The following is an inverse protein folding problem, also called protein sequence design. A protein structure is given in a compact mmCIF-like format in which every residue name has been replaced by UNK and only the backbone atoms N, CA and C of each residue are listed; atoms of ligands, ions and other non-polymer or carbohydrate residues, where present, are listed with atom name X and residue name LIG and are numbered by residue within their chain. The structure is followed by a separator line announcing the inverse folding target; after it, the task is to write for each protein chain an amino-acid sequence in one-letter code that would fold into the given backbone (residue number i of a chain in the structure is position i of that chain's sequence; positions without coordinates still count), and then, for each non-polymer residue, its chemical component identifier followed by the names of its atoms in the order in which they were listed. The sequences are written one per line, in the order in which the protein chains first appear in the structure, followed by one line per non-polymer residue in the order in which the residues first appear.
data_IF_284325892652
#
_entry.id   IF_284325892652
#
_cell.length_a   1.000
_cell.length_b   1.000
_cell.length_c   1.000
_cell.angle_alpha   90.00
_cell.angle_beta   90.00
_cell.angle_gamma   90.00
#
_symmetry.space_group_name_H-M   'P 1'
#
loop_
_entity.id
_entity.type
_entity.pdbx_description
1 polymer ?
#
# COMPACT_ATOMS: atom_id res chain seq x y z
N UNK A 1 -10.25 -29.82 -1.32
CA UNK A 1 -10.47 -28.80 -0.50
C UNK A 1 -10.68 -27.55 -1.95
N UNK A 2 -11.31 -26.95 -2.19
CA UNK A 2 -11.60 -26.03 -2.91
C UNK A 2 -10.93 -24.69 -2.78
N UNK A 3 -9.81 -24.30 -3.36
CA UNK A 3 -9.20 -23.13 -3.36
C UNK A 3 -10.46 -21.93 -3.35
N UNK A 4 -10.31 -21.42 -2.06
CA UNK A 4 -11.01 -19.68 -1.76
C UNK A 4 -10.69 -18.85 -2.93
N UNK A 5 -11.95 -18.89 -3.70
CA UNK A 5 -11.26 -17.88 -5.24
C UNK A 5 -11.78 -16.38 -4.42
N UNK A 6 -10.34 -15.60 -5.09
CA UNK A 6 -10.80 -14.00 -4.78
C UNK A 6 -10.28 -13.03 -5.53
N UNK A 7 -11.64 -12.53 -5.88
CA UNK A 7 -11.65 -11.59 -7.67
C UNK A 7 -10.48 -10.40 -7.18
N UNK A 8 -9.68 -10.09 -7.67
CA UNK A 8 -8.85 -8.86 -7.77
C UNK A 8 -9.12 -8.14 -8.94
N UNK A 9 -9.81 -6.84 -8.28
CA UNK A 9 -9.68 -5.61 -9.55
C UNK A 9 -8.39 -5.09 -9.57
N UNK A 10 -8.09 -4.62 -11.22
CA UNK A 10 -7.04 -3.74 -11.61
C UNK A 10 -7.34 -2.96 -11.96
N UNK A 11 -7.41 -1.91 -11.39
CA UNK A 11 -7.07 -0.01 -11.60
C UNK A 11 -6.32 0.41 -12.25
N UNK A 12 -6.77 1.36 -12.83
CA UNK A 12 -5.82 2.00 -13.83
C UNK A 12 -4.72 3.32 -12.79
N UNK A 13 -4.29 3.62 -13.56
CA UNK A 13 -3.25 4.75 -12.97
C UNK A 13 -3.67 5.58 -12.45
N UNK A 14 -4.44 6.30 -12.64
CA UNK A 14 -5.54 7.42 -12.16
C UNK A 14 -6.35 6.72 -11.17
N UNK A 15 -6.37 5.88 -11.34
CA UNK A 15 -8.02 5.67 -9.92
C UNK A 15 -9.02 5.73 -10.35
N UNK A 16 -9.33 5.66 -11.53
CA UNK A 16 -10.48 6.57 -12.38
C UNK A 16 -11.55 5.21 -12.47
N UNK A 17 -10.55 4.14 -13.21
CA UNK A 17 -11.62 2.90 -14.01
C UNK A 17 -11.31 1.74 -13.58
N UNK A 18 -11.70 0.71 -13.50
CA UNK A 18 -11.51 -0.90 -13.64
C UNK A 18 -11.14 -0.94 -15.08
N UNK A 19 -9.62 -1.58 -14.95
CA UNK A 19 -9.17 -1.92 -16.51
C UNK A 19 -9.27 -3.76 -16.48
N UNK A 20 -9.41 -4.36 -15.42
CA UNK A 20 -9.68 -5.61 -15.67
C UNK A 20 -9.79 -6.34 -14.14
N UNK A 21 -9.62 -7.84 -14.18
CA UNK A 21 -10.00 -8.77 -12.73
C UNK A 21 -9.06 -10.02 -13.40
N UNK A 22 -8.24 -9.97 -11.65
CA UNK A 22 -7.70 -11.64 -11.83
C UNK A 22 -9.04 -12.20 -10.77
N UNK A 23 -9.13 -13.21 -11.80
CA UNK A 23 -10.59 -14.15 -11.38
C UNK A 23 -9.90 -15.39 -11.69
N UNK A 24 -10.04 -16.26 -10.36
CA UNK A 24 -10.24 -17.68 -11.21
C UNK A 24 -11.31 -18.26 -11.39
N UNK A 25 -12.35 -17.58 -11.21
CA UNK A 25 -13.72 -18.11 -12.19
C UNK A 25 -14.14 -17.49 -13.24
N UNK A 26 -14.03 -16.35 -13.14
CA UNK A 26 -14.75 -15.49 -14.46
C UNK A 26 -13.87 -14.20 -15.21
N UNK A 27 -12.52 -14.30 -14.51
CA UNK A 27 -11.36 -13.51 -14.99
C UNK A 27 -10.16 -13.79 -15.71
N UNK A 28 -8.79 -13.03 -15.36
CA UNK A 28 -7.52 -13.31 -15.73
C UNK A 28 -7.29 -14.60 -14.79
N UNK A 29 -6.90 -15.71 -15.00
CA UNK A 29 -6.37 -16.88 -14.40
C UNK A 29 -4.73 -16.13 -13.28
N UNK A 30 -4.69 -16.42 -12.57
CA UNK A 30 -3.53 -16.55 -11.57
C UNK A 30 -2.99 -17.55 -10.98
N UNK A 31 -2.01 -17.74 -11.07
CA UNK A 31 -1.08 -19.21 -10.33
C UNK A 31 -1.09 -19.10 -8.65
N UNK A 32 -1.05 -18.11 -8.31
CA UNK A 32 -0.51 -18.10 -7.17
C UNK A 32 -0.71 -16.63 -6.90
N UNK A 33 -1.39 -15.80 -5.13
CA UNK A 33 -1.41 -14.55 -4.65
C UNK A 33 -1.60 -14.97 -3.19
N UNK A 34 -0.01 -14.73 -2.82
CA UNK A 34 0.82 -14.43 -1.53
C UNK A 34 0.60 -13.22 -1.21
N UNK A 35 -0.61 -13.12 0.11
CA UNK A 35 -0.20 -11.90 0.58
C UNK A 35 -0.04 -12.01 2.43
N UNK A 36 1.13 -11.02 2.53
CA UNK A 36 1.98 -10.76 3.58
C UNK A 36 1.40 -9.74 4.27
N UNK A 37 1.07 -9.93 6.00
CA UNK A 37 0.83 -8.36 6.69
C UNK A 37 1.65 -8.00 7.71
N UNK A 38 2.12 -7.05 7.78
CA UNK A 38 2.74 -6.77 8.56
C UNK A 38 1.75 -5.64 9.79
N UNK A 39 2.53 -5.73 11.04
CA UNK A 39 1.55 -4.42 11.80
C UNK A 39 0.23 -4.42 12.16
N UNK A 40 -0.35 -5.66 12.18
CA UNK A 40 -2.16 -6.06 12.72
C UNK A 40 -2.83 -5.32 11.39
N UNK A 41 -2.04 -5.44 10.03
CA UNK A 41 -2.51 -5.27 9.09
C UNK A 41 -2.83 -3.66 8.10
N UNK A 42 -2.13 -2.88 8.54
CA UNK A 42 -1.52 -1.81 8.12
C UNK A 42 -0.64 -1.45 6.93
N UNK A 43 0.36 -3.00 7.20
CA UNK A 43 1.16 -2.90 6.09
C UNK A 43 1.08 -4.12 5.23
N UNK A 44 0.77 -4.41 3.93
CA UNK A 44 1.04 -5.34 3.43
C UNK A 44 1.04 -5.64 2.05
N UNK A 45 1.86 -6.55 1.25
CA UNK A 45 2.69 -7.21 0.20
C UNK A 45 1.78 -8.19 -0.17
N UNK A 46 1.52 -7.79 -1.79
CA UNK A 46 1.09 -9.13 -2.14
C UNK A 46 2.13 -9.60 -3.11
N UNK A 47 2.28 -10.73 -3.48
CA UNK A 47 2.79 -10.85 -4.68
C UNK A 47 2.05 -12.28 -5.80
N UNK A 48 1.83 -11.88 -6.85
CA UNK A 48 0.93 -12.28 -7.48
C UNK A 48 1.49 -12.85 -9.03
N UNK A 49 1.47 -14.03 -9.58
CA UNK A 49 1.91 -14.79 -10.29
C UNK A 49 0.73 -15.24 -11.56
N UNK A 50 0.61 -15.35 -12.95
CA UNK A 50 0.00 -15.32 -13.87
C UNK A 50 0.58 -15.72 -14.86
N UNK A 51 0.01 -16.21 -15.80
CA UNK A 51 0.78 -16.63 -17.40
C UNK A 51 0.11 -16.07 -18.35
N UNK A 52 1.11 -15.39 -19.16
CA UNK A 52 0.24 -14.60 -20.24
C UNK A 52 1.18 -14.19 -20.99
N UNK A 53 0.81 -14.06 -22.38
CA UNK A 53 1.62 -13.29 -23.58
C UNK A 53 1.72 -11.94 -23.33
N UNK A 54 1.13 -11.35 -23.10
CA UNK A 54 1.22 -10.28 -22.41
C UNK A 54 0.64 -9.47 -21.54
N UNK A 55 1.60 -8.28 -21.28
CA UNK A 55 1.28 -7.30 -19.60
C UNK A 55 0.08 -7.24 -19.68
N UNK A 56 -0.75 -8.03 -18.64
CA UNK A 56 -2.16 -7.73 -18.13
C UNK A 56 -1.76 -6.49 -16.50
N UNK A 57 -1.37 -6.29 -16.47
CA UNK A 57 -1.15 -5.36 -15.07
C UNK A 57 0.61 -4.72 -15.02
N UNK A 58 0.46 -3.25 -14.93
CA UNK A 58 1.60 -2.77 -14.90
C UNK A 58 1.77 -2.10 -13.72
N UNK A 59 3.25 -1.91 -13.77
CA UNK A 59 3.05 -0.70 -12.18
C UNK A 59 2.79 0.55 -12.26
N UNK A 60 2.42 1.32 -10.97
CA UNK A 60 1.83 2.22 -10.78
C UNK A 60 0.04 1.94 -11.12
N UNK A 61 -0.18 0.48 -11.71
CA UNK A 61 -1.63 0.53 -11.50
C UNK A 61 -2.28 0.16 -10.02
N UNK A 62 -3.56 -0.03 -9.73
CA UNK A 62 -3.61 -0.54 -8.45
C UNK A 62 -4.28 -1.52 -8.70
N UNK A 63 -4.48 -2.53 -7.46
CA UNK A 63 -5.17 -3.71 -7.05
C UNK A 63 -6.25 -3.69 -5.70
N UNK A 64 -7.35 -3.62 -6.53
CA UNK A 64 -8.36 -3.66 -5.06
C UNK A 64 -9.23 -4.89 -4.92
N UNK A 65 -9.34 -5.35 -3.56
CA UNK A 65 -9.86 -6.93 -3.51
C UNK A 65 -10.26 -6.79 -2.08
N UNK A 66 -11.36 -7.73 -1.74
CA UNK A 66 -11.77 -7.98 -0.39
C UNK A 66 -11.04 -9.49 -0.22
N UNK A 67 -10.33 -9.83 0.78
CA UNK A 67 -9.89 -11.08 1.65
C UNK A 67 -10.31 -11.04 3.27
N UNK A 68 -11.13 -12.15 3.60
CA UNK A 68 -11.28 -12.85 4.95
C UNK A 68 -11.72 -11.19 5.44
N UNK A 69 -12.63 -10.75 4.55
CA UNK A 69 -14.00 -9.53 5.33
C UNK A 69 -12.62 -8.18 5.54
N UNK A 70 -11.68 -8.02 4.97
CA UNK A 70 -10.73 -7.11 4.97
C UNK A 70 -10.58 -6.54 3.31
N UNK A 71 -10.50 -5.34 3.26
CA UNK A 71 -10.22 -4.79 1.80
C UNK A 71 -8.61 -4.17 2.05
N UNK A 72 -8.54 -4.78 0.58
CA UNK A 72 -7.14 -4.41 0.26
C UNK A 72 -6.99 -3.50 -0.90
N UNK A 73 -6.02 -2.69 -1.12
CA UNK A 73 -6.06 -1.16 -1.62
C UNK A 73 -4.11 -1.42 -1.96
N UNK A 74 -3.89 -1.96 -2.89
CA UNK A 74 -2.16 -2.24 -3.00
C UNK A 74 -1.16 -0.98 -4.57
N UNK A 75 -0.60 -0.91 -4.24
CA UNK A 75 -0.09 -0.10 -5.55
C UNK A 75 0.99 -1.22 -6.88
N UNK A 76 0.82 -1.22 -7.81
CA UNK A 76 1.84 -2.55 -7.87
C UNK A 76 3.32 -1.28 -8.09
N UNK A 77 4.15 -2.46 -7.75
CA UNK A 77 5.30 -1.32 -7.61
C UNK A 77 6.21 -1.91 -8.50
N UNK A 78 6.23 -3.05 -8.77
CA UNK A 78 7.08 -4.09 -10.27
C UNK A 78 6.52 -4.86 -10.55
N UNK A 79 6.88 -5.10 -11.83
CA UNK A 79 6.00 -6.34 -12.45
C UNK A 79 7.58 -7.03 -13.26
N UNK A 80 7.88 -7.99 -12.76
CA UNK A 80 8.66 -8.94 -13.85
C UNK A 80 8.38 -9.82 -14.71
N UNK A 81 8.74 -10.14 -16.25
CA UNK A 81 8.31 -11.22 -16.96
C UNK A 81 9.04 -11.98 -17.35
N UNK A 82 9.43 -13.09 -17.22
CA UNK A 82 9.84 -14.14 -17.35
C UNK A 82 9.74 -15.39 -18.01
N UNK A 83 9.66 -14.89 -19.63
CA UNK A 83 8.57 -16.33 -20.20
C UNK A 83 7.48 -15.71 -20.35
N UNK A 84 6.55 -16.76 -20.23
CA UNK A 84 5.26 -16.13 -19.75
C UNK A 84 4.84 -16.00 -18.84
N UNK A 85 5.61 -16.23 -17.67
CA UNK A 85 5.43 -15.96 -16.26
C UNK A 85 5.48 -14.55 -15.69
N UNK A 86 4.71 -13.66 -15.82
CA UNK A 86 4.40 -13.01 -14.74
C UNK A 86 4.27 -12.86 -13.47
N UNK A 87 5.18 -12.24 -12.60
CA UNK A 87 5.15 -12.23 -11.33
C UNK A 87 5.50 -10.29 -10.99
N UNK A 88 4.05 -10.02 -10.64
CA UNK A 88 3.67 -8.32 -10.16
C UNK A 88 3.78 -8.67 -8.66
N UNK A 89 4.74 -7.79 -7.99
CA UNK A 89 4.29 -6.77 -6.61
C UNK A 89 3.91 -5.98 -6.46
N UNK A 90 2.97 -5.53 -5.47
CA UNK A 90 2.52 -4.79 -4.85
C UNK A 90 2.17 -4.53 -3.43
N UNK A 91 2.11 -2.98 -2.54
CA UNK A 91 1.92 -2.90 -1.77
C UNK A 91 1.47 -1.68 -1.24
N UNK A 92 0.75 -1.71 -0.17
CA UNK A 92 -0.40 -0.80 0.93
C UNK A 92 0.18 0.61 0.54
N UNK A 93 -0.49 1.43 0.66
CA UNK A 93 0.15 3.05 0.92
C UNK A 93 0.80 3.59 1.84
N UNK A 94 0.39 2.40 3.40
CA UNK A 94 1.75 2.73 4.22
C UNK A 94 2.86 2.53 3.99
N UNK A 95 3.42 1.12 3.16
CA UNK A 95 4.53 1.37 2.87
C UNK A 95 5.11 1.53 1.78
N UNK A 96 4.12 2.40 1.06
CA UNK A 96 4.94 3.58 0.31
C UNK A 96 5.87 4.67 1.09
N UNK A 97 5.00 4.98 2.12
CA UNK A 97 5.80 6.24 2.84
C UNK A 97 7.02 5.66 2.96
N UNK A 98 7.56 4.70 3.08
CA UNK A 98 8.68 4.43 3.35
C UNK A 98 9.88 4.55 2.38
N UNK A 99 9.35 4.91 1.24
CA UNK A 99 10.11 5.90 0.17
C UNK A 99 10.37 7.47 0.20
N UNK A 100 9.38 7.71 0.59
CA UNK A 100 9.40 9.09 1.18
C UNK A 100 10.46 9.70 2.47
N UNK A 101 11.46 10.57 1.78
CA UNK A 101 12.68 11.02 2.73
C UNK A 101 11.92 12.35 3.30
N UNK A 102 12.20 12.54 4.85
CA UNK A 102 11.93 13.73 5.56
C UNK A 102 12.63 14.02 5.99
N UNK A 103 13.61 15.75 5.37
CA UNK A 103 14.09 16.17 6.05
C UNK A 103 14.20 17.04 7.04
N UNK A 104 15.20 17.73 7.81
CA UNK A 104 14.87 18.22 9.48
C UNK A 104 14.30 19.42 9.45
N UNK A 105 13.15 19.00 10.51
CA UNK A 105 12.22 20.02 11.23
C UNK A 105 12.74 20.91 12.23
N UNK A 106 12.47 22.20 12.33
CA UNK A 106 12.63 22.94 13.73
C UNK A 106 11.45 23.56 13.62
N UNK A 107 10.67 23.87 14.40
CA UNK A 107 9.13 24.03 14.31
C UNK A 107 9.36 25.10 15.38
N UNK A 108 8.69 26.33 14.95
CA UNK A 108 8.90 27.29 15.19
C UNK A 108 8.36 27.78 17.24
N UNK A 109 7.63 27.12 17.39
CA UNK A 109 6.12 26.86 18.50
C UNK A 109 6.37 25.36 18.92
N UNK A 110 5.75 24.79 20.21
CA UNK A 110 5.52 23.91 20.50
C UNK A 110 4.51 23.35 19.78
N UNK A 111 4.40 21.74 19.40
CA UNK A 111 3.51 21.22 18.45
C UNK A 111 2.95 20.00 19.33
N UNK A 112 1.24 19.65 19.15
CA UNK A 112 0.84 18.43 19.47
C UNK A 112 1.20 17.40 18.72
N UNK A 113 0.80 16.41 19.25
CA UNK A 113 1.58 14.76 18.34
C UNK A 113 0.61 14.56 17.06
N UNK A 114 -0.67 15.29 16.86
CA UNK A 114 -1.53 15.51 15.87
C UNK A 114 -0.78 16.46 14.97
N UNK A 115 -0.50 17.64 15.31
CA UNK A 115 0.63 18.43 14.49
C UNK A 115 1.81 17.76 13.71
N UNK A 116 2.42 17.10 14.69
CA UNK A 116 3.85 16.61 13.83
C UNK A 116 3.42 15.12 13.11
N UNK A 117 2.13 14.53 13.26
CA UNK A 117 1.38 13.36 12.21
C UNK A 117 0.92 14.16 11.22
N UNK A 118 0.51 15.61 11.08
CA UNK A 118 -0.19 15.96 10.39
C UNK A 118 0.94 16.53 9.17
N UNK A 119 2.13 17.12 9.74
CA UNK A 119 3.49 17.80 8.98
C UNK A 119 4.44 16.29 8.68
N UNK A 120 5.00 15.69 9.01
CA UNK A 120 5.25 14.32 8.20
C UNK A 120 4.58 13.10 7.49
N UNK A 121 3.42 13.53 7.77
CA UNK A 121 2.35 12.85 6.93
C UNK A 121 1.17 13.51 6.29
N UNK A 122 1.49 14.32 5.59
CA UNK A 122 0.40 15.68 5.27
C UNK A 122 -0.89 14.66 4.17
N UNK A 123 -0.42 13.32 3.41
CA UNK A 123 -1.85 12.71 2.82
C UNK A 123 -2.32 12.18 3.85
N UNK A 124 -2.68 12.48 5.18
CA UNK A 124 -3.18 11.38 6.71
C UNK A 124 -3.40 10.15 5.94
N UNK A 125 -2.33 9.01 5.89
CA UNK A 125 -2.20 7.74 5.93
C UNK A 125 -2.05 7.42 7.33
N UNK A 126 -2.30 8.27 8.23
CA UNK A 126 -2.13 7.43 9.72
C UNK A 126 -2.94 8.18 10.18
N UNK A 127 -3.52 7.45 11.25
CA UNK A 127 -4.79 7.35 11.90
C UNK A 127 -4.56 7.46 13.61
N UNK A 128 -4.76 8.45 13.95
CA UNK A 128 -4.43 8.30 15.76
C UNK A 128 -5.21 7.63 16.46
N UNK A 129 -5.39 6.40 17.32
CA UNK A 129 -6.70 5.68 17.77
C UNK A 129 -7.13 6.21 18.98
N UNK A 130 -6.05 6.47 20.04
CA UNK A 130 -6.18 6.94 21.25
C UNK A 130 -5.43 7.82 21.79
N UNK A 131 -5.37 8.92 21.95
CA UNK A 131 -4.61 9.99 22.13
C UNK A 131 -4.52 10.70 23.45
N UNK A 132 -3.86 9.56 24.55
CA UNK A 132 -3.37 10.28 25.84
C UNK A 132 -3.10 11.62 26.35
N UNK A 133 -2.59 12.01 25.34
CA UNK A 133 -1.32 13.48 25.42
C UNK A 133 -2.33 14.58 24.84
N UNK A 134 -3.15 14.58 24.26
CA UNK A 134 -3.81 15.12 23.03
C UNK A 134 -3.80 16.52 23.96
N UNK A 135 -4.07 17.04 25.32
CA UNK A 135 -3.27 18.35 25.80
C UNK A 135 -2.11 18.84 25.75
N UNK A 136 -1.08 17.78 25.75
CA UNK A 136 0.58 18.21 25.46
C UNK A 136 0.88 18.85 23.91
N UNK A 137 1.61 19.64 24.62
CA UNK A 137 2.60 20.12 23.26
C UNK A 137 3.97 20.29 23.69
N UNK A 138 5.02 19.45 22.92
CA UNK A 138 6.27 19.80 22.95
C UNK A 138 7.13 20.21 21.73
N UNK A 139 8.25 21.01 21.94
CA UNK A 139 9.31 21.73 20.95
C UNK A 139 10.42 20.55 20.78
N UNK A 140 10.32 19.90 20.11
CA UNK A 140 11.20 18.75 19.12
C UNK A 140 11.58 19.25 18.16
N UNK A 141 12.93 19.51 18.03
CA UNK A 141 13.78 19.34 16.68
C UNK A 141 14.24 18.09 16.20
N UNK A 142 14.28 17.95 14.85
CA UNK A 142 14.78 16.79 13.81
C UNK A 142 15.79 17.33 12.99
N UNK A 143 17.15 17.04 12.85
CA UNK A 143 18.33 17.76 12.08
C UNK A 143 18.81 16.57 11.32
N UNK A 144 17.66 15.45 11.57
CA UNK A 144 18.30 14.48 10.50
C UNK A 144 17.37 14.53 9.14
N UNK A 145 17.73 13.22 8.41
CA UNK A 145 16.86 12.88 7.24
C UNK A 145 16.89 11.32 7.34
N UNK A 146 15.39 10.99 6.88
CA UNK A 146 14.86 9.63 7.25
C UNK A 146 13.39 9.40 6.35
N UNK A 147 13.33 7.90 6.40
CA UNK A 147 11.87 7.55 5.90
C UNK A 147 10.79 8.00 6.88
N UNK A 148 9.53 8.02 5.95
CA UNK A 148 8.28 8.68 7.42
C UNK A 148 8.41 7.32 8.10
N UNK A 149 8.32 6.00 7.97
CA UNK A 149 8.08 5.05 8.85
C UNK A 149 9.47 4.08 9.28
#
# INVERSE_FOLDING_TARGET
MSKRNVRIAIRDTTDSHNVGFFDNKSGIKYNSANLTQFLKGACSVLVLTYHSKKMIAQSGQKLAFRFKDKDFWLNINSVKKTGYKIELTAYSLSLEANKEKRGPHKPANAMTIKQYIDYYDPEHSFEIGINEVADKSIKLEWSGTDTIL
#
